data_IF_760152855308
#
_entry.id   IF_760152855308
#
_cell.length_a   1.000
_cell.length_b   1.000
_cell.length_c   1.000
_cell.angle_alpha   90.00
_cell.angle_beta   90.00
_cell.angle_gamma   90.00
#
_symmetry.space_group_name_H-M   'P 1'
#
loop_
_entity.id
_entity.type
_entity.pdbx_description
1 polymer ?
#
# COMPACT_ATOMS: atom_id res chain seq x y z
N UNK A 1 -24.26 -12.60 4.50
CA UNK A 1 -24.11 -12.47 5.85
C UNK A 1 -23.47 -11.24 5.29
N UNK A 2 -24.72 -9.73 5.31
CA UNK A 2 -23.57 -8.82 4.67
C UNK A 2 -23.87 -7.79 5.84
N UNK A 3 -22.34 -7.01 5.22
CA UNK A 3 -22.73 -5.77 6.60
C UNK A 3 -23.34 -5.24 6.73
N UNK A 4 -23.71 -4.80 7.81
CA UNK A 4 -24.67 -3.87 8.26
C UNK A 4 -23.88 -2.62 8.28
N UNK A 5 -24.06 -1.30 7.44
CA UNK A 5 -23.39 -0.26 6.75
C UNK A 5 -24.48 1.09 6.93
N UNK A 6 -25.10 0.75 7.53
CA UNK A 6 -26.21 2.02 7.85
C UNK A 6 -25.77 3.10 8.86
N UNK A 7 -24.94 2.56 9.95
CA UNK A 7 -23.83 3.43 10.52
C UNK A 7 -23.27 4.65 9.68
N UNK A 8 -22.82 4.40 7.97
CA UNK A 8 -21.97 5.13 7.92
C UNK A 8 -22.82 5.54 7.17
N UNK A 9 -24.26 4.89 5.73
CA UNK A 9 -25.07 6.38 5.54
C UNK A 9 -26.14 5.10 5.50
N UNK A 10 -27.32 5.56 5.75
CA UNK A 10 -28.44 4.87 5.20
C UNK A 10 -29.07 3.91 4.03
N UNK A 11 -28.85 4.50 2.94
CA UNK A 11 -28.50 4.45 1.93
C UNK A 11 -27.39 4.47 0.69
N UNK A 12 -26.90 3.24 -0.19
CA UNK A 12 -26.08 4.20 -0.76
C UNK A 12 -26.83 4.84 -2.58
N UNK A 13 -25.91 5.74 -2.27
CA UNK A 13 -26.44 6.52 -3.43
C UNK A 13 -27.75 7.77 -2.63
N UNK A 14 -28.11 7.47 -1.68
CA UNK A 14 -29.43 8.37 -0.82
C UNK A 14 -28.77 9.80 -1.19
N UNK A 15 -29.83 10.29 -0.43
CA UNK A 15 -29.85 11.82 -0.38
C UNK A 15 -28.80 12.47 0.65
N UNK A 16 -28.46 12.00 2.03
CA UNK A 16 -27.72 12.22 2.42
C UNK A 16 -26.16 11.74 2.14
N UNK A 17 -25.86 10.69 1.27
CA UNK A 17 -23.84 10.31 0.74
C UNK A 17 -24.01 11.15 0.02
N UNK A 18 -24.96 12.05 -1.57
CA UNK A 18 -24.95 12.43 -2.21
C UNK A 18 -24.68 14.35 -1.31
N UNK A 19 -25.59 14.53 -0.25
CA UNK A 19 -24.98 15.88 0.21
C UNK A 19 -24.24 15.51 0.81
N UNK A 20 -23.30 14.70 1.46
CA UNK A 20 -22.09 14.78 2.21
C UNK A 20 -21.40 14.99 1.19
N UNK A 21 -21.07 13.68 0.06
CA UNK A 21 -20.01 14.09 -0.96
C UNK A 21 -19.89 15.31 -1.80
N UNK A 22 -21.05 16.01 -1.66
CA UNK A 22 -20.96 17.36 -2.17
C UNK A 22 -20.75 19.00 -1.32
N UNK A 23 -20.62 18.68 -0.58
CA UNK A 23 -20.53 19.61 0.57
C UNK A 23 -18.49 19.26 1.03
N UNK A 24 -18.33 17.71 1.05
CA UNK A 24 -17.07 17.42 1.41
C UNK A 24 -15.99 18.17 0.25
N UNK A 25 -16.83 17.92 -0.93
CA UNK A 25 -15.75 18.44 -2.16
C UNK A 25 -15.51 20.01 -2.32
N UNK A 26 -16.62 20.60 -2.48
CA UNK A 26 -16.83 22.42 -2.00
C UNK A 26 -15.83 22.80 -1.11
N UNK A 27 -15.81 21.87 0.22
CA UNK A 27 -15.07 22.41 1.59
C UNK A 27 -13.45 22.13 1.09
N UNK A 28 -13.36 20.80 0.37
CA UNK A 28 -11.37 20.63 0.04
C UNK A 28 -11.20 21.68 -1.27
N UNK A 29 -12.24 22.03 -2.07
CA UNK A 29 -11.88 23.20 -2.69
C UNK A 29 -11.63 24.15 -1.98
N UNK A 30 -12.36 24.83 -1.30
CA UNK A 30 -12.34 26.05 -0.63
C UNK A 30 -11.43 26.72 0.21
N UNK A 31 -10.94 25.24 1.44
CA UNK A 31 -9.34 24.96 2.38
C UNK A 31 -7.99 25.09 1.48
N UNK A 32 -8.77 24.24 -0.10
CA UNK A 32 -7.05 24.29 -0.86
C UNK A 32 -6.91 25.69 -1.39
N UNK A 33 -7.81 26.42 -1.81
CA UNK A 33 -7.48 27.81 -1.86
C UNK A 33 -7.05 28.44 -1.66
N UNK A 34 -7.74 28.79 0.13
CA UNK A 34 -7.53 29.12 0.95
C UNK A 34 -5.81 29.15 1.55
N UNK A 35 -5.33 27.97 1.34
CA UNK A 35 -4.46 27.36 1.98
C UNK A 35 -3.16 27.79 1.26
N UNK A 36 -3.63 27.53 0.07
CA UNK A 36 -2.59 27.87 -1.86
C UNK A 36 -2.61 29.61 -1.43
N UNK A 37 -3.04 30.33 -0.98
CA UNK A 37 -3.32 31.96 -0.92
C UNK A 37 -2.90 32.26 0.28
N UNK A 38 -2.10 31.63 1.39
CA UNK A 38 -0.92 31.59 2.40
C UNK A 38 0.53 31.79 2.26
N UNK A 39 0.95 32.30 2.31
CA UNK A 39 2.68 31.98 2.60
C UNK A 39 3.35 31.14 3.73
N UNK A 40 4.40 30.76 3.39
CA UNK A 40 4.74 29.64 4.87
C UNK A 40 4.38 30.03 5.47
N UNK A 41 4.06 28.96 6.71
CA UNK A 41 4.26 29.33 8.13
C UNK A 41 5.44 31.07 8.57
N UNK A 42 4.92 31.70 9.29
CA UNK A 42 5.84 32.91 9.83
C UNK A 42 4.82 33.54 11.07
N UNK A 43 5.62 34.27 12.03
CA UNK A 43 5.16 34.90 12.84
C UNK A 43 3.27 35.54 12.67
N UNK A 44 3.00 36.37 11.34
CA UNK A 44 1.81 36.70 10.95
C UNK A 44 0.60 35.61 10.41
N UNK A 45 0.85 34.52 10.33
CA UNK A 45 -0.05 34.02 9.57
C UNK A 45 0.04 32.53 10.73
N UNK A 46 0.18 32.29 11.39
CA UNK A 46 -0.07 31.16 12.30
C UNK A 46 -1.38 31.00 12.74
N UNK A 47 -2.51 31.75 12.56
CA UNK A 47 -3.91 31.32 12.99
C UNK A 47 -4.63 31.13 11.91
N UNK A 48 -4.33 31.40 10.51
CA UNK A 48 -4.35 30.80 9.46
C UNK A 48 -4.15 29.51 9.01
N UNK A 49 -2.99 28.97 9.39
CA UNK A 49 -2.54 27.54 9.22
C UNK A 49 -2.61 26.98 10.54
N UNK A 50 -3.36 27.27 11.89
CA UNK A 50 -3.92 26.62 12.30
C UNK A 50 -5.48 25.94 12.51
N UNK A 51 -6.27 26.88 11.69
CA UNK A 51 -7.32 26.58 10.77
C UNK A 51 -7.25 26.00 9.82
N UNK A 52 -6.41 26.04 8.48
CA UNK A 52 -5.90 25.14 7.35
C UNK A 52 -5.43 23.40 8.26
N UNK A 53 -4.94 23.58 9.29
CA UNK A 53 -4.87 22.44 9.79
C UNK A 53 -5.79 21.43 10.28
N UNK A 54 -6.16 22.44 10.97
CA UNK A 54 -7.92 21.67 11.80
C UNK A 54 -8.90 21.58 10.56
N UNK A 55 -9.24 22.26 9.86
CA UNK A 55 -9.80 21.76 8.46
C UNK A 55 -9.69 20.65 8.05
N UNK A 56 -8.17 20.06 7.77
CA UNK A 56 -7.39 19.55 7.01
C UNK A 56 -7.99 18.34 7.79
N UNK A 57 -7.60 17.88 8.95
CA UNK A 57 -7.61 16.98 10.06
C UNK A 57 -9.59 16.63 9.85
N UNK A 58 -10.19 17.37 9.85
CA UNK A 58 -11.59 17.36 9.92
C UNK A 58 -12.00 16.42 8.19
N UNK A 59 -11.74 17.24 7.08
CA UNK A 59 -12.02 16.78 5.55
C UNK A 59 -11.22 15.30 5.96
N UNK A 60 -10.13 14.98 6.31
CA UNK A 60 -9.35 13.64 6.01
C UNK A 60 -10.57 12.96 7.05
N UNK A 61 -11.34 13.01 8.40
CA UNK A 61 -12.52 12.03 8.80
C UNK A 61 -13.22 11.87 7.69
N UNK A 62 -13.73 13.09 6.83
CA UNK A 62 -14.56 13.01 6.60
C UNK A 62 -14.35 11.79 5.00
N UNK A 63 -13.50 12.48 4.20
CA UNK A 63 -13.32 11.47 3.13
C UNK A 63 -13.31 9.71 3.67
N UNK A 64 -12.31 9.82 4.52
CA UNK A 64 -11.90 8.03 4.85
C UNK A 64 -13.60 7.44 5.48
N UNK A 65 -14.37 8.48 6.57
CA UNK A 65 -15.75 7.93 6.57
C UNK A 65 -16.40 7.26 5.15
N UNK A 66 -16.65 8.09 4.08
CA UNK A 66 -17.40 7.68 2.72
C UNK A 66 -16.41 6.51 2.24
N UNK A 67 -15.51 7.05 2.39
CA UNK A 67 -14.12 5.85 1.22
C UNK A 67 -14.52 4.80 2.38
N UNK A 68 -14.59 4.44 3.44
CA UNK A 68 -14.53 3.38 4.58
C UNK A 68 -15.71 2.61 3.62
N UNK A 69 -16.72 3.44 3.74
CA UNK A 69 -17.93 2.66 3.33
C UNK A 69 -18.43 2.46 1.65
N UNK A 70 -18.02 2.70 0.89
CA UNK A 70 -17.80 2.40 -0.45
C UNK A 70 -16.84 1.27 -1.04
N UNK A 71 -15.80 1.02 0.08
CA UNK A 71 -14.66 0.00 -0.34
C UNK A 71 -15.39 -1.20 0.42
N UNK A 72 -16.31 -0.62 1.76
CA UNK A 72 -17.19 -2.29 2.15
C UNK A 72 -17.70 -2.61 0.74
N UNK A 73 -18.63 -1.92 0.15
CA UNK A 73 -19.63 -2.03 -0.59
C UNK A 73 -18.74 -2.51 -2.01
N UNK A 74 -17.87 -1.98 -2.14
CA UNK A 74 -17.01 -2.40 -3.26
C UNK A 74 -16.86 -4.25 -3.50
N UNK A 75 -16.14 -4.50 -1.81
CA UNK A 75 -15.72 -5.93 -1.34
C UNK A 75 -16.84 -6.13 -1.21
N UNK A 76 -17.94 -6.33 -1.13
CA UNK A 76 -19.05 -7.06 -0.91
C UNK A 76 -19.78 -7.54 -2.31
N UNK A 77 -19.73 -6.82 -2.93
CA UNK A 77 -20.56 -6.69 -4.53
C UNK A 77 -19.04 -6.34 -5.64
N UNK A 78 -18.40 -6.74 -6.10
CA UNK A 78 -17.25 -6.35 -6.91
C UNK A 78 -17.91 -6.23 -8.01
N UNK A 79 -18.77 -7.12 -8.29
CA UNK A 79 -19.45 -6.89 -10.25
C UNK A 79 -20.39 -5.79 -9.85
N UNK A 80 -20.68 -5.04 -9.08
CA UNK A 80 -21.49 -3.74 -9.61
C UNK A 80 -21.07 -2.35 -9.71
N UNK A 81 -21.60 -2.06 -10.96
CA UNK A 81 -20.86 -1.12 -11.66
C UNK A 81 -21.04 0.15 -11.36
N UNK A 82 -22.40 0.47 -10.20
CA UNK A 82 -22.33 1.84 -9.57
C UNK A 82 -21.48 1.56 -8.50
N UNK A 83 -20.82 0.70 -8.06
CA UNK A 83 -20.30 0.94 -6.45
C UNK A 83 -18.41 1.33 -7.25
N UNK A 84 -18.28 0.66 -8.58
CA UNK A 84 -16.60 1.00 -9.12
C UNK A 84 -16.87 2.01 -8.88
N UNK A 85 -17.74 2.49 -10.30
CA UNK A 85 -17.73 3.95 -10.27
C UNK A 85 -17.78 5.02 -9.35
N UNK A 86 -18.51 5.08 -8.18
CA UNK A 86 -18.04 5.72 -7.26
C UNK A 86 -16.94 5.81 -6.20
N UNK A 87 -16.16 4.57 -6.64
CA UNK A 87 -14.85 4.38 -5.99
C UNK A 87 -14.00 5.36 -6.46
N UNK A 88 -14.61 4.91 -8.39
CA UNK A 88 -13.77 5.89 -9.07
C UNK A 88 -13.72 7.67 -9.26
N UNK A 89 -14.78 7.59 -8.63
CA UNK A 89 -15.44 9.11 -8.29
C UNK A 89 -14.61 9.39 -7.21
N UNK A 90 -14.80 9.13 -6.14
CA UNK A 90 -13.76 9.09 -5.09
C UNK A 90 -12.33 9.61 -5.09
N UNK A 91 -11.61 8.72 -5.94
CA UNK A 91 -10.37 9.20 -6.29
C UNK A 91 -9.98 10.16 -6.89
N UNK A 92 -10.86 11.14 -7.42
CA UNK A 92 -10.84 12.43 -7.71
C UNK A 92 -10.81 13.40 -6.24
N UNK A 93 -11.70 13.16 -5.77
CA UNK A 93 -11.20 14.00 -3.90
C UNK A 93 -10.23 13.30 -3.67
N UNK A 94 -10.04 12.11 -3.63
CA UNK A 94 -8.69 12.01 -2.75
C UNK A 94 -7.40 12.45 -3.68
N UNK A 95 -7.84 12.83 -4.75
CA UNK A 95 -6.31 13.93 -5.66
C UNK A 95 -6.38 15.26 -5.05
N UNK A 96 -7.46 15.49 -4.69
CA UNK A 96 -7.93 17.02 -4.10
C UNK A 96 -7.08 17.29 -2.98
N UNK A 97 -7.67 16.07 -2.01
CA UNK A 97 -7.18 16.40 -0.84
C UNK A 97 -5.45 16.43 -0.21
N UNK A 98 -4.71 15.07 -1.54
CA UNK A 98 -3.87 15.27 -1.44
C UNK A 98 -3.10 16.86 -1.85
N UNK A 99 -3.79 17.59 -2.89
CA UNK A 99 -3.45 18.84 -3.11
C UNK A 99 -3.19 19.35 -2.11
N UNK A 100 -3.96 19.23 -1.21
CA UNK A 100 -4.28 20.18 0.66
C UNK A 100 -2.52 19.95 1.23
N UNK A 101 -2.59 17.98 1.18
CA UNK A 101 -1.66 18.04 2.12
C UNK A 101 0.26 18.44 1.16
N UNK A 102 0.09 18.87 -0.08
CA UNK A 102 1.34 19.35 -0.38
C UNK A 102 1.33 21.21 -0.31
N UNK A 103 0.26 22.08 -0.38
CA UNK A 103 0.05 23.32 0.46
C UNK A 103 0.75 23.23 1.85
N UNK A 104 0.08 21.85 3.15
CA UNK A 104 0.75 21.67 4.27
C UNK A 104 2.16 21.51 4.83
N UNK A 105 2.63 20.89 3.54
CA UNK A 105 4.02 20.88 3.50
C UNK A 105 4.56 22.07 2.93
N UNK A 106 4.02 22.64 2.13
CA UNK A 106 5.05 23.94 2.04
C UNK A 106 4.55 25.06 2.60
N UNK A 107 3.74 24.79 3.61
CA UNK A 107 3.84 25.76 5.12
C UNK A 107 5.21 25.71 5.37
N UNK A 108 5.58 24.25 5.81
CA UNK A 108 7.09 24.23 6.58
C UNK A 108 8.06 24.50 5.87
N UNK A 109 8.27 24.39 4.74
CA UNK A 109 9.04 24.16 3.82
C UNK A 109 10.19 25.03 4.64
N UNK A 110 10.05 26.41 4.73
CA UNK A 110 11.29 27.57 5.05
C UNK A 110 10.41 28.46 6.31
N UNK A 111 9.72 27.45 7.30
CA UNK A 111 9.52 27.78 8.52
C UNK A 111 10.26 27.83 9.48
N UNK A 112 10.36 28.95 9.93
CA UNK A 112 11.88 28.73 11.22
C UNK A 112 11.16 28.20 12.47
N UNK A 113 12.15 27.75 13.12
CA UNK A 113 11.99 26.83 14.05
C UNK A 113 11.12 27.92 15.13
N UNK A 114 11.01 28.81 15.65
CA UNK A 114 10.65 29.67 16.54
C UNK A 114 9.13 29.96 15.70
N UNK A 115 8.80 29.74 14.53
CA UNK A 115 7.01 30.16 14.36
C UNK A 115 6.73 28.86 14.21
N UNK A 116 7.09 27.24 13.97
CA UNK A 116 7.04 25.96 14.20
C UNK A 116 6.64 25.74 15.57
N UNK A 117 7.22 26.05 16.68
CA UNK A 117 7.30 26.07 17.91
C UNK A 117 5.98 27.23 18.51
N UNK A 118 5.74 27.97 17.76
CA UNK A 118 4.88 29.11 18.41
C UNK A 118 3.55 28.17 18.16
N UNK A 119 3.34 27.32 16.45
CA UNK A 119 2.21 27.11 16.31
C UNK A 119 2.10 26.06 17.32
N UNK A 120 3.15 24.93 17.39
CA UNK A 120 3.07 23.77 18.05
C UNK A 120 2.21 24.16 19.28
N UNK A 121 2.37 24.89 20.12
CA UNK A 121 2.33 25.88 21.10
C UNK A 121 0.87 25.85 21.04
N UNK A 122 -0.25 25.96 20.21
CA UNK A 122 -1.16 26.57 20.29
C UNK A 122 -2.50 25.38 20.62
N UNK A 123 -3.01 25.41 21.68
CA UNK A 123 -4.04 24.38 22.59
C UNK A 123 -4.57 23.55 21.42
N UNK A 124 -5.21 24.31 20.60
CA UNK A 124 -5.99 23.24 19.53
C UNK A 124 -4.92 22.29 18.44
N UNK A 125 -3.77 22.49 18.53
CA UNK A 125 -3.07 21.42 18.06
C UNK A 125 -2.08 20.51 19.25
N UNK A 126 -2.45 20.63 19.94
CA UNK A 126 -1.50 19.93 21.27
C UNK A 126 -1.55 18.58 20.87
N UNK A 127 -2.44 17.95 20.35
CA UNK A 127 -2.23 16.45 19.80
C UNK A 127 -1.77 15.93 18.68
N UNK A 128 -1.78 17.54 17.96
CA UNK A 128 -0.97 17.23 16.14
C UNK A 128 0.18 17.28 16.26
N UNK A 129 1.05 17.41 17.49
CA UNK A 129 2.28 17.60 17.50
C UNK A 129 3.14 16.95 16.69
N UNK A 130 3.16 15.29 17.01
CA UNK A 130 4.04 14.63 16.34
C UNK A 130 3.83 14.39 14.65
N UNK A 131 2.29 14.31 14.26
CA UNK A 131 2.05 14.71 12.61
C UNK A 131 2.60 15.53 12.14
N UNK A 132 2.72 17.02 12.84
CA UNK A 132 3.32 18.29 12.69
C UNK A 132 4.87 18.33 12.41
N UNK A 133 5.74 17.31 13.06
CA UNK A 133 7.11 16.99 13.31
C UNK A 133 6.87 16.38 12.22
N UNK A 134 6.56 15.52 11.72
CA UNK A 134 6.74 14.43 10.57
C UNK A 134 6.46 15.43 9.46
N UNK A 135 5.22 16.36 9.38
CA UNK A 135 5.16 17.08 7.88
C UNK A 135 6.06 18.05 7.68
N UNK A 136 6.87 18.54 9.09
CA UNK A 136 7.76 19.40 8.42
C UNK A 136 8.94 18.90 8.57
N UNK A 137 9.64 17.77 8.84
CA UNK A 137 10.41 16.46 8.08
C UNK A 137 10.76 16.10 7.21
N UNK A 138 9.57 16.05 6.22
CA UNK A 138 9.01 15.46 4.96
C UNK A 138 9.16 16.52 3.92
N UNK A 139 8.53 18.13 4.71
CA UNK A 139 8.88 18.91 3.70
C UNK A 139 10.37 19.45 3.54
N UNK A 140 11.59 19.14 4.55
CA UNK A 140 12.35 19.12 4.01
C UNK A 140 13.43 18.75 3.17
N UNK A 141 12.71 17.65 2.54
CA UNK A 141 12.99 16.57 0.95
C UNK A 141 12.10 16.88 0.12
N UNK A 142 11.68 18.08 -0.09
CA UNK A 142 10.99 18.00 -1.11
C UNK A 142 11.71 18.96 -2.25
N UNK A 143 11.90 18.84 -3.68
CA UNK A 143 12.48 19.79 -4.56
C UNK A 143 11.64 21.34 -4.31
N UNK A 144 11.61 22.01 -5.32
CA UNK A 144 11.20 23.63 -5.40
C UNK A 144 9.64 23.29 -6.10
N UNK A 145 8.96 23.81 -6.30
CA UNK A 145 7.62 23.87 -6.47
C UNK A 145 7.64 22.95 -7.97
N UNK A 146 8.21 23.74 -9.17
CA UNK A 146 8.54 23.28 -10.15
C UNK A 146 8.93 21.90 -10.76
N UNK A 147 10.34 21.75 -9.92
CA UNK A 147 10.59 20.51 -10.26
C UNK A 147 9.62 19.44 -9.23
N UNK A 148 8.84 19.16 -8.36
CA UNK A 148 8.02 18.63 -7.86
C UNK A 148 6.70 18.61 -9.18
N UNK A 149 5.87 19.62 -9.34
CA UNK A 149 5.09 19.30 -10.75
C UNK A 149 5.85 18.49 -12.00
N UNK A 150 7.19 18.62 -12.17
CA UNK A 150 7.80 18.19 -12.91
C UNK A 150 7.82 17.05 -13.25
N UNK A 151 7.96 16.19 -11.79
CA UNK A 151 8.82 14.76 -11.40
C UNK A 151 7.37 13.83 -10.93
N UNK A 152 6.30 14.83 -10.52
CA UNK A 152 4.76 14.15 -10.87
C UNK A 152 4.35 14.05 -12.14
N UNK A 153 4.53 14.96 -13.09
CA UNK A 153 3.98 14.76 -14.55
C UNK A 153 4.42 13.63 -15.11
N UNK A 154 6.14 13.64 -14.90
CA UNK A 154 7.31 12.47 -15.56
C UNK A 154 6.90 10.75 -15.03
N UNK A 155 6.51 10.85 -13.42
CA UNK A 155 6.01 10.19 -12.78
C UNK A 155 5.17 9.19 -13.56
N UNK A 156 4.25 9.65 -13.94
CA UNK A 156 2.69 8.90 -14.66
C UNK A 156 3.94 7.84 -16.34
N UNK A 157 4.71 8.60 -16.74
CA UNK A 157 5.31 8.15 -18.15
C UNK A 157 6.27 7.47 -17.63
N UNK A 158 7.19 7.32 -16.37
CA UNK A 158 8.16 7.21 -16.03
C UNK A 158 7.83 5.58 -14.95
N UNK A 159 7.53 5.96 -13.84
CA UNK A 159 7.59 5.21 -12.67
C UNK A 159 6.43 4.76 -12.50
N UNK A 160 5.19 4.69 -12.80
CA UNK A 160 4.14 4.18 -13.26
C UNK A 160 3.54 3.30 -14.61
N UNK A 161 4.29 3.91 -15.66
CA UNK A 161 4.17 3.03 -16.71
C UNK A 161 4.87 2.08 -16.59
N UNK A 162 6.06 1.96 -15.57
CA UNK A 162 7.25 0.54 -15.90
C UNK A 162 6.55 -0.64 -14.96
N UNK A 163 5.46 -0.29 -13.73
CA UNK A 163 4.56 -0.69 -12.81
C UNK A 163 3.57 -1.09 -13.70
N UNK A 164 3.14 -0.75 -14.85
CA UNK A 164 2.28 -1.17 -15.74
C UNK A 164 2.65 -2.07 -16.47
N UNK A 165 3.90 -1.87 -16.97
CA UNK A 165 4.25 -2.66 -17.91
C UNK A 165 4.61 -4.09 -17.38
N UNK A 166 5.11 -4.31 -16.22
CA UNK A 166 5.61 -5.38 -15.57
C UNK A 166 4.16 -5.93 -15.40
N UNK A 167 3.27 -5.23 -14.80
CA UNK A 167 1.98 -5.89 -14.67
C UNK A 167 1.14 -6.84 -15.48
N UNK A 168 1.49 -6.26 -16.34
CA UNK A 168 0.56 -6.18 -18.12
C UNK A 168 1.18 -7.47 -18.19
N UNK A 169 2.84 -7.68 -18.26
CA UNK A 169 3.24 -8.92 -18.97
C UNK A 169 3.16 -10.46 -18.12
N UNK A 170 3.60 -9.76 -16.75
CA UNK A 170 3.45 -10.69 -15.56
C UNK A 170 1.70 -11.66 -15.76
N UNK A 171 0.75 -10.51 -15.61
CA UNK A 171 -0.87 -11.10 -15.15
C UNK A 171 -1.42 -11.83 -17.03
N UNK A 172 0.05 -11.62 -18.38
CA UNK A 172 -0.43 -12.46 -19.23
C UNK A 172 0.41 -13.83 -19.29
N UNK A 173 1.21 -13.87 -18.88
CA UNK A 173 2.26 -14.69 -18.29
C UNK A 173 1.80 -16.35 -18.15
N UNK A 174 2.09 -17.42 -19.02
CA UNK A 174 0.82 -18.65 -19.21
C UNK A 174 2.60 -19.30 -19.56
N UNK A 175 2.20 -20.76 -18.43
CA UNK A 175 3.04 -21.73 -18.55
C UNK A 175 2.54 -22.91 -18.88
N UNK A 176 3.36 -23.98 -19.89
CA UNK A 176 3.06 -25.04 -19.70
C UNK A 176 2.85 -26.16 -19.09
N UNK A 177 2.02 -26.71 -18.14
CA UNK A 177 1.68 -27.46 -17.13
C UNK A 177 1.88 -29.01 -17.76
N UNK A 178 2.73 -29.86 -17.12
CA UNK A 178 3.33 -31.13 -17.85
C UNK A 178 2.29 -31.89 -16.70
N UNK A 179 1.41 -32.45 -16.68
CA UNK A 179 1.10 -33.41 -15.37
C UNK A 179 1.71 -34.76 -16.19
N UNK A 180 1.62 -35.49 -14.62
CA UNK A 180 2.13 -36.90 -14.52
C UNK A 180 1.58 -37.82 -15.16
N UNK A 181 0.45 -38.09 -15.50
CA UNK A 181 -0.29 -38.70 -16.39
C UNK A 181 -0.06 -38.09 -17.84
N UNK A 182 1.09 -37.71 -18.25
CA UNK A 182 1.29 -37.33 -19.88
C UNK A 182 0.88 -35.85 -20.41
N UNK A 183 -0.40 -35.19 -19.48
CA UNK A 183 -1.03 -34.36 -20.15
C UNK A 183 -0.44 -32.88 -20.01
N UNK A 184 -0.36 -32.43 -21.14
CA UNK A 184 0.32 -30.99 -21.19
C UNK A 184 -0.87 -29.80 -21.49
N UNK A 185 -1.02 -28.86 -20.63
CA UNK A 185 -2.22 -27.72 -20.62
C UNK A 185 -1.58 -26.60 -20.59
N UNK A 186 -1.46 -25.28 -20.97
CA UNK A 186 -1.50 -23.86 -21.36
C UNK A 186 -2.13 -23.31 -19.51
N UNK A 187 -1.36 -22.85 -18.67
CA UNK A 187 -2.01 -22.42 -17.12
C UNK A 187 -2.11 -20.88 -17.41
N UNK A 188 -2.52 -20.09 -16.90
CA UNK A 188 -2.37 -19.25 -16.52
C UNK A 188 -1.21 -18.79 -15.10
N UNK A 189 -0.33 -17.68 -15.19
CA UNK A 189 0.78 -17.75 -13.68
C UNK A 189 -0.31 -17.78 -12.67
N UNK A 190 -1.14 -16.95 -12.56
CA UNK A 190 -1.89 -17.28 -11.34
C UNK A 190 -2.25 -18.51 -10.87
N UNK A 191 -2.45 -19.42 -11.29
CA UNK A 191 -3.06 -20.77 -10.86
C UNK A 191 -1.44 -21.80 -10.57
N UNK A 192 -0.01 -21.18 -10.96
CA UNK A 192 0.72 -22.11 -9.81
C UNK A 192 0.79 -22.21 -8.50
N UNK A 193 -0.14 -21.21 -7.87
CA UNK A 193 0.86 -20.89 -6.61
C UNK A 193 -0.43 -22.38 -6.32
N UNK A 194 -1.56 -22.56 -6.45
CA UNK A 194 -1.99 -22.85 -6.17
C UNK A 194 -1.87 -24.38 -6.52
N UNK A 195 -0.94 -25.10 -7.81
CA UNK A 195 -0.77 -25.92 -7.90
C UNK A 195 0.93 -26.04 -7.23
N UNK A 196 1.42 -25.53 -6.45
CA UNK A 196 2.58 -25.88 -5.67
C UNK A 196 1.74 -26.19 -4.54
N UNK A 197 0.97 -25.90 -4.10
CA UNK A 197 0.10 -26.50 -2.59
C UNK A 197 -0.45 -27.90 -2.61
N UNK A 198 -0.83 -28.63 -4.50
CA UNK A 198 -1.44 -29.86 -4.79
C UNK A 198 -0.75 -31.23 -3.46
N UNK A 199 -1.89 -32.05 -3.23
CA UNK A 199 -1.22 -32.99 -2.57
C UNK A 199 0.24 -33.99 -2.96
N UNK A 200 -0.21 -33.76 -4.49
CA UNK A 200 0.72 -35.00 -5.25
C UNK A 200 2.08 -34.03 -5.33
N UNK A 201 3.25 -34.61 -4.70
CA UNK A 201 4.32 -33.72 -5.16
C UNK A 201 4.48 -33.65 -6.87
N UNK A 202 3.99 -34.39 -7.51
CA UNK A 202 5.04 -34.41 -9.04
C UNK A 202 4.13 -32.87 -9.85
N UNK A 203 2.73 -33.31 -9.16
CA UNK A 203 1.96 -31.96 -9.92
C UNK A 203 3.02 -31.04 -9.27
N UNK A 204 3.19 -30.72 -7.98
CA UNK A 204 3.70 -29.27 -7.35
C UNK A 204 5.04 -29.20 -8.23
N UNK A 205 5.80 -30.02 -8.77
CA UNK A 205 7.24 -30.11 -8.99
C UNK A 205 6.78 -29.40 -10.82
N UNK A 206 6.23 -30.27 -11.29
CA UNK A 206 5.88 -29.39 -12.39
C UNK A 206 5.45 -28.31 -12.96
N UNK A 207 4.48 -27.71 -12.12
CA UNK A 207 4.05 -26.40 -12.06
C UNK A 207 5.23 -25.91 -11.26
N UNK A 208 6.12 -26.03 -10.38
CA UNK A 208 7.24 -24.86 -10.61
C UNK A 208 7.84 -24.91 -11.35
N UNK A 209 8.80 -25.92 -11.79
CA UNK A 209 9.37 -26.07 -13.40
C UNK A 209 8.98 -24.81 -14.45
N UNK A 210 8.00 -25.44 -14.68
CA UNK A 210 7.25 -25.00 -16.09
C UNK A 210 7.13 -23.61 -15.63
N UNK A 211 6.63 -22.91 -14.45
CA UNK A 211 6.17 -21.72 -14.14
C UNK A 211 7.75 -20.73 -14.20
N UNK A 212 8.50 -21.53 -13.67
CA UNK A 212 10.27 -20.84 -13.65
C UNK A 212 10.79 -20.68 -14.85
N UNK A 213 10.85 -21.49 -16.08
CA UNK A 213 11.11 -21.72 -17.37
C UNK A 213 10.18 -20.51 -17.89
N UNK A 214 8.75 -20.27 -17.92
CA UNK A 214 7.97 -19.29 -18.22
C UNK A 214 8.49 -18.03 -17.87
N UNK A 215 8.90 -17.63 -16.19
CA UNK A 215 9.47 -16.56 -16.00
C UNK A 215 10.93 -16.37 -16.55
N UNK A 216 11.84 -17.46 -16.89
CA UNK A 216 13.05 -17.25 -17.44
C UNK A 216 13.08 -16.59 -18.95
N UNK A 217 12.11 -17.10 -19.78
CA UNK A 217 11.48 -15.87 -20.74
C UNK A 217 11.53 -14.61 -20.70
N UNK A 218 11.19 -14.65 -19.51
CA UNK A 218 10.66 -12.97 -18.95
C UNK A 218 11.77 -12.09 -18.12
N UNK A 219 12.38 -12.70 -17.89
CA UNK A 219 13.50 -11.98 -16.64
C UNK A 219 14.14 -10.99 -17.17
N UNK A 220 14.86 -11.11 -18.34
CA UNK A 220 15.77 -9.54 -18.79
C UNK A 220 14.40 -8.50 -18.91
N UNK A 221 13.17 -8.35 -19.13
CA UNK A 221 12.00 -7.09 -19.17
C UNK A 221 11.37 -6.77 -17.52
N UNK A 222 11.57 -8.27 -16.77
CA UNK A 222 11.15 -7.74 -15.12
C UNK A 222 12.49 -7.13 -14.57
N UNK A 223 14.01 -7.28 -14.66
CA UNK A 223 15.19 -6.79 -14.83
C UNK A 223 15.03 -5.57 -15.04
N UNK A 224 14.83 -5.04 -16.47
CA UNK A 224 14.76 -3.93 -16.93
C UNK A 224 13.86 -2.70 -16.27
N UNK A 225 12.17 -3.51 -16.52
CA UNK A 225 11.77 -2.78 -15.18
C UNK A 225 11.77 -2.09 -14.08
N UNK A 226 12.33 -2.95 -13.28
CA UNK A 226 13.12 -2.91 -11.84
C UNK A 226 14.33 -1.89 -11.72
N UNK A 227 15.25 -2.04 -12.45
CA UNK A 227 16.43 -1.28 -13.08
C UNK A 227 15.45 0.42 -13.30
N UNK A 228 14.50 0.58 -14.19
CA UNK A 228 14.23 1.70 -14.44
C UNK A 228 13.58 2.51 -13.42
N UNK A 229 12.16 1.34 -12.83
CA UNK A 229 11.64 2.00 -11.18
C UNK A 229 12.56 2.33 -9.97
N UNK A 230 14.04 1.30 -9.98
CA UNK A 230 15.31 1.83 -9.11
C UNK A 230 15.68 3.04 -9.50
N UNK A 231 15.74 3.00 -10.37
CA UNK A 231 16.75 4.54 -11.33
C UNK A 231 16.34 5.41 -10.80
N UNK A 232 14.90 5.86 -11.21
CA UNK A 232 14.08 7.02 -11.29
C UNK A 232 14.09 7.10 -9.63
N UNK A 233 13.52 6.35 -8.98
CA UNK A 233 13.26 6.33 -7.10
C UNK A 233 14.81 7.27 -6.88
N UNK A 234 15.91 6.53 -6.98
CA UNK A 234 17.71 6.90 -7.03
C UNK A 234 17.70 8.12 -7.45
N UNK A 235 17.13 8.54 -8.91
CA UNK A 235 17.51 10.00 -9.32
C UNK A 235 16.77 11.25 -8.33
N UNK A 236 15.11 10.61 -7.81
CA UNK A 236 14.53 11.35 -7.09
C UNK A 236 15.09 11.74 -6.08
N UNK A 237 15.51 10.39 -4.85
CA UNK A 237 16.15 10.48 -4.03
C UNK A 237 17.34 11.53 -3.62
N UNK A 238 18.19 11.72 -5.00
CA UNK A 238 19.51 12.22 -4.94
C UNK A 238 19.19 14.06 -4.99
N UNK A 239 17.48 14.46 -5.57
CA UNK A 239 17.15 15.76 -6.27
C UNK A 239 16.69 16.11 -4.78
N UNK A 240 16.01 15.46 -3.76
CA UNK A 240 15.08 15.49 -2.56
C UNK A 240 16.17 15.37 -1.84
N UNK A 241 17.64 15.17 -1.77
CA UNK A 241 18.60 15.41 -0.72
C UNK A 241 18.26 14.01 0.17
N UNK A 242 17.75 13.16 -0.25
CA UNK A 242 17.84 11.48 0.76
C UNK A 242 18.79 10.64 0.81
N UNK A 243 19.97 10.74 1.58
CA UNK A 243 21.26 10.27 1.73
C UNK A 243 21.09 8.78 1.44
N UNK A 244 20.14 8.43 2.14
CA UNK A 244 20.13 6.27 1.81
C UNK A 244 18.68 6.20 1.37
N UNK A 245 18.27 5.39 0.44
CA UNK A 245 17.41 4.53 -0.11
C UNK A 245 16.00 4.03 0.90
N UNK A 246 16.83 3.63 1.68
CA UNK A 246 16.17 3.46 3.32
C UNK A 246 15.57 4.32 3.82
N UNK A 247 15.83 5.40 4.11
CA UNK A 247 15.86 6.61 4.77
C UNK A 247 14.04 6.99 4.82
N UNK A 248 13.55 7.04 3.29
CA UNK A 248 11.67 7.03 3.38
C UNK A 248 11.33 6.08 3.73
N UNK A 249 11.87 4.59 3.82
CA UNK A 249 10.97 3.69 4.23
C UNK A 249 10.93 3.60 5.63
N UNK A 250 11.96 3.71 6.38
CA UNK A 250 12.76 3.87 7.83
C UNK A 250 11.46 5.25 8.56
N UNK A 251 11.72 5.95 7.93
CA UNK A 251 10.85 7.30 8.32
C UNK A 251 8.48 7.02 8.10
N UNK A 252 8.72 6.31 6.92
CA UNK A 252 7.37 5.88 7.14
C UNK A 252 6.61 5.26 7.67
N UNK A 253 7.51 3.95 8.17
CA UNK A 253 7.97 2.76 8.90
C UNK A 253 7.32 3.28 10.61
N UNK A 254 8.17 4.41 10.82
CA UNK A 254 8.18 5.05 11.78
C UNK A 254 9.03 4.53 13.01
N UNK A 255 10.48 3.88 11.97
CA UNK A 255 11.41 3.24 12.74
C UNK A 255 12.64 3.44 12.36
N UNK A 256 13.65 3.59 13.44
CA UNK A 256 15.20 3.74 13.15
C UNK A 256 15.80 2.85 12.19
N UNK A 257 17.12 2.93 11.81
CA UNK A 257 18.24 1.89 11.15
C UNK A 257 18.19 0.91 12.52
N UNK A 258 18.82 1.36 13.14
CA UNK A 258 19.03 0.33 14.20
C UNK A 258 18.16 -0.58 14.59
N UNK A 259 16.78 -0.22 14.54
CA UNK A 259 15.80 -1.06 14.90
C UNK A 259 15.32 -1.99 13.54
N UNK A 260 15.68 -2.00 12.39
CA UNK A 260 15.47 -2.85 11.03
C UNK A 260 16.84 -3.66 11.65
N UNK A 261 17.94 -3.11 11.58
CA UNK A 261 19.46 -4.00 11.74
C UNK A 261 18.92 -5.19 12.66
N UNK A 262 18.27 -4.73 14.10
CA UNK A 262 18.14 -5.62 15.14
C UNK A 262 17.39 -6.59 14.58
N UNK A 263 16.28 -6.40 13.75
CA UNK A 263 15.16 -7.18 13.56
C UNK A 263 16.30 -7.95 12.53
N UNK A 264 16.69 -8.01 11.66
CA UNK A 264 17.58 -8.90 10.65
C UNK A 264 18.59 -9.80 11.71
N UNK A 265 19.50 -8.60 12.88
CA UNK A 265 20.36 -9.82 13.32
C UNK A 265 19.46 -10.78 13.89
N UNK A 266 18.18 -10.66 14.88
CA UNK A 266 17.84 -11.51 15.74
C UNK A 266 17.27 -12.79 14.18
N UNK A 267 17.06 -12.61 13.35
CA UNK A 267 16.67 -13.41 12.04
C UNK A 267 17.56 -14.19 12.06
N UNK A 268 18.59 -13.71 11.86
CA UNK A 268 20.37 -14.58 11.13
C UNK A 268 20.63 -15.28 12.49
N UNK A 269 20.43 -14.62 13.85
CA UNK A 269 21.26 -15.05 14.76
C UNK A 269 19.91 -16.70 15.23
N UNK A 270 19.09 -17.03 15.23
CA UNK A 270 18.15 -17.95 15.17
C UNK A 270 17.91 -18.44 14.16
N UNK A 271 18.75 -18.51 13.11
CA UNK A 271 18.45 -18.92 12.04
C UNK A 271 17.98 -20.48 11.98
N UNK A 272 18.75 -21.44 12.61
CA UNK A 272 18.26 -22.67 13.20
C UNK A 272 16.66 -22.78 13.60
N UNK A 273 16.05 -21.96 14.00
CA UNK A 273 14.52 -22.42 14.28
C UNK A 273 14.02 -22.50 12.88
N UNK A 274 14.36 -21.59 12.05
CA UNK A 274 13.56 -21.57 10.64
C UNK A 274 13.81 -23.18 10.21
N UNK A 275 15.23 -23.23 9.92
CA UNK A 275 15.71 -25.08 9.51
C UNK A 275 15.01 -26.16 10.16
N UNK A 276 14.88 -25.82 11.78
CA UNK A 276 14.41 -27.08 12.22
C UNK A 276 12.97 -26.90 11.59
N UNK A 277 12.21 -26.18 11.60
CA UNK A 277 10.58 -26.35 11.13
C UNK A 277 10.94 -27.45 9.56
N UNK A 278 11.53 -26.78 8.74
CA UNK A 278 12.20 -27.23 7.17
C UNK A 278 12.09 -28.38 7.91
N UNK A 279 13.36 -29.09 8.35
CA UNK A 279 13.37 -30.06 8.54
C UNK A 279 12.50 -31.52 9.17
N UNK A 280 11.83 -30.87 10.52
CA UNK A 280 10.74 -31.07 10.83
C UNK A 280 9.32 -31.94 9.71
N UNK A 281 9.25 -30.28 9.01
CA UNK A 281 8.52 -30.51 7.63
C UNK A 281 9.31 -31.46 6.39
N UNK A 282 10.48 -31.72 6.16
CA UNK A 282 10.92 -32.93 5.34
C UNK A 282 10.48 -34.30 5.76
N UNK A 283 11.19 -34.64 7.41
CA UNK A 283 10.53 -35.90 7.80
C UNK A 283 9.16 -36.27 7.69
N UNK A 284 8.39 -35.78 8.28
CA UNK A 284 6.74 -35.60 7.77
C UNK A 284 6.42 -36.17 6.94
N UNK A 285 7.22 -35.20 5.81
CA UNK A 285 6.70 -35.95 4.15
C UNK A 285 7.90 -36.87 3.75
N UNK A 286 8.68 -37.80 4.37
CA UNK A 286 9.90 -38.68 4.15
C UNK A 286 10.56 -38.50 2.95
N UNK A 287 10.96 -37.19 3.49
CA UNK A 287 11.48 -36.35 2.44
C UNK A 287 13.35 -36.06 2.88
N UNK A 288 13.98 -36.52 2.12
CA UNK A 288 15.83 -35.85 2.74
C UNK A 288 15.75 -34.48 2.45
N UNK A 289 14.79 -33.67 2.40
CA UNK A 289 15.02 -32.25 2.49
C UNK A 289 13.77 -31.28 2.01
N UNK A 290 13.30 -30.45 1.99
CA UNK A 290 11.76 -29.61 1.55
C UNK A 290 12.31 -28.62 0.05
N UNK A 291 12.19 -29.19 -0.84
CA UNK A 291 12.49 -28.07 -2.36
C UNK A 291 11.41 -26.90 -1.72
N UNK A 292 11.63 -25.67 -2.88
CA UNK A 292 10.51 -24.97 -2.84
C UNK A 292 9.09 -25.01 -3.04
N UNK A 293 9.33 -26.06 -3.84
CA UNK A 293 7.51 -26.50 -4.33
C UNK A 293 6.95 -27.43 -3.34
N UNK A 294 7.65 -28.02 -2.04
CA UNK A 294 7.31 -28.27 -0.91
C UNK A 294 7.13 -27.86 0.19
N UNK A 295 6.91 -26.22 0.06
CA UNK A 295 7.10 -25.63 1.01
C UNK A 295 5.70 -25.42 1.68
N UNK A 296 4.90 -25.25 0.66
CA UNK A 296 3.31 -24.87 0.93
C UNK A 296 2.49 -25.82 0.54
N UNK A 297 3.31 -27.20 0.55
CA UNK A 297 2.56 -28.32 0.44
C UNK A 297 1.85 -28.76 1.76
N UNK A 298 0.44 -28.94 2.00
CA UNK A 298 -0.04 -28.90 3.20
C UNK A 298 0.76 -30.72 4.21
N UNK A 299 0.26 -30.81 5.06
CA UNK A 299 1.01 -31.59 5.84
C UNK A 299 -0.40 -32.42 6.44
N UNK A 300 0.08 -33.86 5.96
CA UNK A 300 -1.67 -34.50 6.48
C UNK A 300 -1.41 -35.13 7.38
N UNK A 301 -2.19 -34.15 8.21
CA UNK A 301 -2.67 -33.67 9.76
C UNK A 301 -4.22 -34.37 10.53
N UNK A 302 -4.24 -35.33 11.45
CA UNK A 302 -5.43 -35.69 11.53
C UNK A 302 -7.15 -35.61 11.60
N UNK A 303 -6.48 -33.92 11.74
CA UNK A 303 -7.95 -32.73 11.97
C UNK A 303 -7.81 -31.60 11.24
N UNK A 304 -8.09 -32.22 9.59
CA UNK A 304 -8.65 -31.14 8.39
C UNK A 304 -9.68 -31.01 8.42
N UNK A 305 -11.40 -31.09 9.20
CA UNK A 305 -12.34 -31.26 9.01
C UNK A 305 -12.43 -29.81 8.61
N UNK A 306 -13.45 -29.38 7.55
CA UNK A 306 -14.21 -28.00 7.27
C UNK A 306 -14.86 -27.44 8.37
N UNK A 307 -14.44 -26.54 9.32
CA UNK A 307 -15.40 -25.70 10.20
C UNK A 307 -16.74 -24.87 9.58
N UNK A 308 -17.85 -24.85 10.41
CA UNK A 308 -18.92 -24.05 10.03
C UNK A 308 -18.44 -22.87 10.74
N UNK A 309 -19.33 -21.75 9.33
CA UNK A 309 -19.32 -20.51 9.89
C UNK A 309 -19.38 -20.79 11.84
N UNK A 310 -20.93 -21.03 12.21
CA UNK A 310 -20.73 -21.41 13.59
C UNK A 310 -20.36 -21.55 14.11
N UNK A 311 -19.80 -22.85 14.28
CA UNK A 311 -18.72 -23.54 14.64
C UNK A 311 -17.46 -22.28 14.81
N UNK A 312 -16.96 -21.66 13.78
CA UNK A 312 -15.61 -21.03 13.91
C UNK A 312 -16.37 -19.55 14.82
N UNK A 313 -17.09 -19.16 14.69
CA UNK A 313 -17.44 -17.88 15.27
C UNK A 313 -17.42 -18.19 17.32
N UNK A 314 -17.70 -19.78 17.12
CA UNK A 314 -18.08 -20.51 18.73
C UNK A 314 -16.53 -20.53 18.92
N UNK A 315 -15.63 -20.71 18.42
CA UNK A 315 -14.15 -21.04 18.75
C UNK A 315 -13.64 -19.98 19.03
N UNK A 316 -13.64 -18.82 18.84
CA UNK A 316 -13.22 -17.41 19.21
C UNK A 316 -13.73 -17.07 19.57
N UNK A 317 -15.22 -17.19 20.25
CA UNK A 317 -15.73 -16.50 21.75
C UNK A 317 -16.19 -17.01 22.96
#
# INVERSE_FOLDING_TARGET
MDWDLTSYFPLFDGEEMRRFKTALAAEIGELREKAGGLEPLNHKNADAWETAILGFENLLTRIRHIGSYVDCLTAADANNEAFAAEEAGLSVLYAEMSKLGVELLRAFKTATDADFETLCARPALADARYYLERLRHQSRFTMSPDEEKLAADLGVDGLVAWGRLYDTVSGKLEFDMAYPDGRVERLPMSQRRSLMEHADRRIRKAAFDGGNKAWAGFEHVAAAALNAISGIRLTLNRHRRVDHFLDIALFQAGISRPTLDAMFEALFSDIETGRCILRYKAQTMGLPGVAWYDLGAELELPQNDSVSWDDGVRMVL
#
